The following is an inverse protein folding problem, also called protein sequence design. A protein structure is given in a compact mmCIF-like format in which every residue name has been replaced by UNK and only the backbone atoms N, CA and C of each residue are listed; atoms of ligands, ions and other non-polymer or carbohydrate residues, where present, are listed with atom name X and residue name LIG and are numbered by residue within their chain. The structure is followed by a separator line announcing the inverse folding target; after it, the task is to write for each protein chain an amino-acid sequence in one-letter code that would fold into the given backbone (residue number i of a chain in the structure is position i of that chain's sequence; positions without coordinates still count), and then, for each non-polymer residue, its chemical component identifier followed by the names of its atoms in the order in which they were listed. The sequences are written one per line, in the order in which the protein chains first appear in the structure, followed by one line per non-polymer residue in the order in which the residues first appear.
data_IF_959499730838
#
_entry.id   IF_959499730838
#
_cell.length_a   1.000
_cell.length_b   1.000
_cell.length_c   1.000
_cell.angle_alpha   90.00
_cell.angle_beta   90.00
_cell.angle_gamma   90.00
#
_symmetry.space_group_name_H-M   'P 1'
#
loop_
_entity.id
_entity.type
_entity.pdbx_description
1 polymer ?
#
# COMPACT_ATOMS: atom_id res chain seq x y z
N UNK A 1 -11.57 -10.26 12.47
CA UNK A 1 -10.63 -9.26 11.64
C UNK A 1 -10.69 -7.79 12.02
N UNK A 2 -9.78 -7.71 12.97
CA UNK A 2 -9.86 -5.89 13.64
C UNK A 2 -9.92 -4.55 13.41
N UNK A 3 -10.93 -3.67 13.53
CA UNK A 3 -10.59 -2.39 12.89
C UNK A 3 -8.96 -1.69 12.58
N UNK A 4 -8.19 -1.90 13.58
CA UNK A 4 -7.05 -1.63 13.28
C UNK A 4 -5.97 -2.41 12.27
N UNK A 5 -6.36 -3.94 11.76
CA UNK A 5 -5.83 -4.77 10.48
C UNK A 5 -6.18 -3.97 9.61
N UNK A 6 -7.87 -3.21 9.52
CA UNK A 6 -8.31 -2.74 8.38
C UNK A 6 -7.07 -1.64 7.92
N UNK A 7 -7.17 -0.78 9.02
CA UNK A 7 -6.20 0.33 8.99
C UNK A 7 -5.00 0.28 8.25
N UNK A 8 -4.36 -0.88 8.75
CA UNK A 8 -2.71 -0.95 8.80
C UNK A 8 -3.09 -1.89 6.95
N UNK A 9 -4.41 -2.34 6.63
CA UNK A 9 -4.22 -2.81 5.53
C UNK A 9 -4.52 -1.86 4.39
N UNK A 10 -5.28 -0.77 4.84
CA UNK A 10 -5.06 0.35 4.12
C UNK A 10 -4.29 1.35 4.01
N UNK A 11 -3.37 1.37 5.06
CA UNK A 11 -2.34 2.03 4.74
C UNK A 11 -1.27 1.50 3.91
N UNK A 12 -0.92 0.25 4.03
CA UNK A 12 0.09 -0.54 3.15
C UNK A 12 -0.36 -0.51 1.99
N UNK A 13 -1.79 -0.45 1.41
CA UNK A 13 -1.70 -0.53 -0.01
C UNK A 13 -1.58 0.94 -0.65
N UNK A 14 -1.06 1.89 0.63
CA UNK A 14 -0.35 2.90 -0.43
C UNK A 14 0.72 3.19 -0.71
N UNK A 15 1.53 2.28 0.08
CA UNK A 15 3.16 2.46 0.10
C UNK A 15 3.53 1.13 -0.86
N UNK A 16 3.99 0.43 -2.16
CA UNK A 16 3.70 -0.31 -2.97
C UNK A 16 5.29 -1.05 -2.77
N UNK A 17 5.62 -1.88 -1.57
CA UNK A 17 6.52 -2.48 -1.45
C UNK A 17 5.54 -3.97 -1.37
N UNK A 18 5.76 -4.69 -2.66
CA UNK A 18 5.86 -6.23 -3.00
C UNK A 18 6.85 -6.88 -2.01
N UNK A 19 6.78 -7.52 -1.67
CA UNK A 19 7.35 -8.63 -0.29
C UNK A 19 6.07 -9.57 0.17
N UNK A 20 5.78 -9.80 -0.85
CA UNK A 20 5.21 -11.42 -0.36
C UNK A 20 6.34 -12.37 0.11
N UNK A 21 5.88 -13.37 0.79
CA UNK A 21 6.70 -14.50 0.73
C UNK A 21 8.22 -14.73 1.83
N UNK A 22 7.54 -14.53 3.30
CA UNK A 22 8.01 -14.81 4.36
C UNK A 22 7.11 -15.24 5.47
N UNK A 23 6.48 -16.72 5.25
CA UNK A 23 5.99 -17.36 6.41
C UNK A 23 5.55 -18.29 5.96
N UNK A 24 5.58 -19.32 6.98
CA UNK A 24 6.00 -21.11 6.32
C UNK A 24 7.27 -21.35 5.69
N UNK A 25 8.29 -21.66 6.17
CA UNK A 25 8.81 -22.89 7.15
C UNK A 25 9.26 -22.87 8.15
N UNK A 26 9.15 -24.32 9.10
CA UNK A 26 9.75 -24.36 9.99
C UNK A 26 10.56 -25.72 10.09
N UNK A 27 11.12 -26.19 10.62
CA UNK A 27 12.50 -27.02 11.04
C UNK A 27 13.44 -27.59 10.02
N UNK A 28 14.99 -27.63 10.60
CA UNK A 28 15.67 -28.04 11.27
C UNK A 28 16.61 -27.91 11.74
N UNK A 29 17.62 -28.21 12.71
CA UNK A 29 18.67 -27.55 13.17
C UNK A 29 19.30 -26.53 13.88
N UNK A 30 19.56 -26.74 15.51
CA UNK A 30 20.23 -26.30 16.24
C UNK A 30 21.36 -26.35 16.09
N UNK A 31 22.46 -25.40 15.89
CA UNK A 31 23.34 -25.51 17.17
C UNK A 31 23.81 -23.70 17.45
N UNK A 32 23.51 -23.51 18.74
CA UNK A 32 25.23 -23.05 19.48
C UNK A 32 25.71 -22.06 19.51
N UNK A 33 25.19 -20.77 20.34
CA UNK A 33 25.97 -20.18 21.12
C UNK A 33 26.87 -19.16 20.21
N UNK A 34 26.28 -17.63 20.00
CA UNK A 34 27.61 -17.39 19.62
C UNK A 34 27.30 -15.39 20.18
N UNK A 35 28.32 -14.98 21.61
CA UNK A 35 27.75 -13.87 21.98
C UNK A 35 27.76 -12.56 20.58
N UNK A 36 26.09 -12.51 20.45
CA UNK A 36 25.89 -10.96 20.27
C UNK A 36 26.89 -9.85 19.83
N UNK A 37 27.28 -10.18 18.77
CA UNK A 37 28.48 -8.92 18.34
C UNK A 37 27.54 -7.61 17.87
N UNK A 38 27.67 -6.79 18.63
CA UNK A 38 26.63 -5.60 18.44
C UNK A 38 27.75 -4.97 17.56
N UNK A 39 27.05 -4.77 16.22
CA UNK A 39 27.66 -3.56 15.55
C UNK A 39 28.02 -3.96 14.29
N UNK A 40 27.32 -4.76 13.08
CA UNK A 40 27.54 -4.55 12.05
C UNK A 40 26.39 -3.82 11.67
N UNK A 41 26.61 -2.42 11.68
CA UNK A 41 25.67 -1.69 10.33
C UNK A 41 25.92 -1.78 9.26
N UNK A 42 24.93 -2.82 8.37
CA UNK A 42 25.12 -3.25 7.28
C UNK A 42 24.75 -1.78 6.50
N UNK A 43 25.44 -1.23 5.67
CA UNK A 43 25.28 0.10 5.03
C UNK A 43 23.97 -0.01 4.39
N UNK A 44 23.00 0.36 4.76
CA UNK A 44 21.89 0.55 4.61
C UNK A 44 21.56 0.97 2.77
N UNK A 45 21.39 -0.16 2.14
CA UNK A 45 21.71 0.19 0.40
C UNK A 45 20.84 1.48 -0.10
N UNK A 46 21.87 2.24 -0.88
CA UNK A 46 20.87 3.25 -1.20
C UNK A 46 19.16 3.07 -1.95
N UNK A 47 18.30 3.80 -1.35
CA UNK A 47 17.43 3.69 -2.09
C UNK A 47 17.51 3.78 -3.30
N UNK A 48 16.60 2.60 -3.63
CA UNK A 48 16.61 2.16 -5.05
C UNK A 48 15.57 3.30 -6.13
N UNK A 49 16.37 4.14 -7.26
CA UNK A 49 15.63 5.09 -8.27
C UNK A 49 14.08 4.82 -8.62
N UNK A 50 13.42 5.82 -7.69
CA UNK A 50 11.98 5.99 -7.69
C UNK A 50 11.51 6.00 -9.47
N UNK A 51 10.62 4.75 -10.15
CA UNK A 51 10.24 4.63 -11.41
C UNK A 51 9.57 6.18 -11.51
N UNK A 52 9.43 7.07 -12.77
CA UNK A 52 8.48 8.25 -13.24
C UNK A 52 7.36 7.67 -13.48
N UNK A 53 6.47 8.27 -12.41
CA UNK A 53 5.03 7.92 -12.13
C UNK A 53 4.19 8.34 -13.55
N UNK A 54 3.91 7.40 -14.61
CA UNK A 54 3.10 7.90 -15.62
C UNK A 54 2.22 9.01 -15.73
N UNK A 55 2.23 9.38 -17.03
CA UNK A 55 0.66 10.45 -16.54
C UNK A 55 -0.58 9.99 -16.50
N UNK A 56 -0.74 8.65 -16.92
CA UNK A 56 -2.14 8.05 -16.62
C UNK A 56 -2.23 7.71 -14.98
N UNK A 57 -1.16 7.28 -14.37
CA UNK A 57 -1.02 7.40 -12.67
C UNK A 57 -1.75 8.66 -11.95
N UNK A 58 -0.86 9.39 -13.00
CA UNK A 58 -1.18 10.74 -12.21
C UNK A 58 -2.63 11.24 -12.48
N UNK A 59 -3.41 11.50 -13.61
CA UNK A 59 -4.47 11.27 -13.85
C UNK A 59 -5.68 10.82 -13.02
N UNK A 60 -5.40 9.25 -13.01
CA UNK A 60 -6.06 8.44 -12.00
C UNK A 60 -5.60 8.80 -10.37
N UNK A 61 -4.81 9.47 -9.99
CA UNK A 61 -4.69 9.49 -9.12
C UNK A 61 -5.46 10.98 -8.08
N UNK A 62 -5.08 11.65 -9.47
CA UNK A 62 -6.53 12.94 -9.38
C UNK A 62 -7.47 12.71 -9.24
N UNK A 63 -7.81 12.06 -10.11
CA UNK A 63 -9.95 11.91 -9.70
C UNK A 63 -10.27 11.13 -8.88
N UNK A 64 -9.49 10.09 -8.40
CA UNK A 64 -9.78 9.44 -7.03
C UNK A 64 -9.88 10.09 -5.81
N UNK A 65 -8.87 11.36 -6.06
CA UNK A 65 -8.85 12.71 -4.57
C UNK A 65 -10.42 13.25 -4.99
N UNK A 66 -10.61 13.61 -6.21
CA UNK A 66 -11.85 14.40 -6.29
C UNK A 66 -13.03 13.41 -6.25
N UNK A 67 -12.52 12.33 -6.46
CA UNK A 67 -14.31 11.32 -5.82
C UNK A 67 -14.49 11.34 -4.84
N UNK A 68 -13.37 11.23 -3.71
CA UNK A 68 -13.06 10.69 -2.67
C UNK A 68 -13.76 12.10 -1.78
N UNK A 69 -13.09 13.20 -2.15
CA UNK A 69 -13.57 14.59 -1.69
C UNK A 69 -15.76 14.65 -1.78
N UNK A 70 -16.05 14.38 -2.97
CA UNK A 70 -17.15 14.23 -3.21
C UNK A 70 -18.15 13.55 -2.57
N UNK A 71 -17.55 12.05 -2.73
CA UNK A 71 -18.41 11.12 -1.70
C UNK A 71 -17.68 10.36 -0.62
N UNK A 72 -16.76 10.19 -0.34
CA UNK A 72 -16.47 9.84 1.24
C UNK A 72 -16.87 11.12 2.26
N UNK A 73 -17.63 10.75 3.32
CA UNK A 73 -17.93 11.02 4.35
C UNK A 73 -16.81 11.37 5.28
N UNK A 74 -16.81 12.35 6.39
CA UNK A 74 -16.13 13.00 6.99
C UNK A 74 -15.49 11.33 8.18
N UNK A 75 -16.59 10.74 8.05
CA UNK A 75 -16.52 9.49 9.01
C UNK A 75 -15.58 8.34 8.60
N UNK A 76 -15.34 8.85 7.51
CA UNK A 76 -14.61 7.74 6.41
C UNK A 76 -15.77 6.71 5.52
N UNK A 77 -17.04 6.61 5.78
CA UNK A 77 -17.64 6.04 5.04
C UNK A 77 -18.26 6.17 3.58
N UNK A 78 -18.58 5.78 3.03
CA UNK A 78 -19.22 6.58 1.29
C UNK A 78 -20.69 6.43 1.50
N UNK A 79 -21.05 7.67 0.89
CA UNK A 79 -22.19 8.21 0.81
C UNK A 79 -23.07 7.21 0.33
N UNK A 80 -24.32 7.34 0.63
CA UNK A 80 -25.29 6.00 -0.05
C UNK A 80 -25.39 5.97 -1.33
N UNK A 81 -25.69 4.60 -2.02
CA UNK A 81 -24.75 4.47 -3.50
C UNK A 81 -23.42 4.47 -3.96
N UNK A 82 -22.78 4.82 -3.24
CA UNK A 82 -21.14 4.69 -3.88
C UNK A 82 -20.56 3.93 -2.75
N UNK A 83 -19.59 3.22 -3.68
CA UNK A 83 -18.68 2.22 -2.95
C UNK A 83 -16.92 2.79 -3.83
N UNK A 84 -16.42 1.97 -3.37
CA UNK A 84 -14.77 1.67 -3.44
C UNK A 84 -14.71 1.21 -4.67
N UNK A 85 -15.49 0.15 -4.62
CA UNK A 85 -15.68 -0.28 -6.72
C UNK A 85 -16.21 0.45 -7.87
N UNK A 86 -17.10 1.56 -7.40
CA UNK A 86 -17.82 2.03 -8.39
C UNK A 86 -16.48 3.55 -7.89
N UNK A 87 -16.26 4.01 -7.35
CA UNK A 87 -15.25 5.26 -7.33
C UNK A 87 -14.24 4.90 -8.47
N UNK A 88 -13.55 3.28 -8.57
CA UNK A 88 -12.43 3.44 -8.69
C UNK A 88 -12.66 3.10 -10.51
N UNK A 89 -14.11 2.37 -10.90
CA UNK A 89 -14.67 2.39 -12.06
C UNK A 89 -14.74 3.68 -12.79
N UNK A 90 -15.13 4.98 -11.97
CA UNK A 90 -15.02 6.09 -12.69
C UNK A 90 -13.91 6.64 -12.12
N UNK A 91 -12.75 6.54 -11.93
CA UNK A 91 -11.72 7.40 -11.96
C UNK A 91 -11.12 6.60 -13.02
N UNK A 92 -11.00 5.38 -13.34
CA UNK A 92 -10.25 4.51 -14.20
C UNK A 92 -11.16 5.13 -16.11
N UNK A 93 -12.36 5.29 -15.98
CA UNK A 93 -13.20 5.47 -17.14
C UNK A 93 -12.44 7.15 -16.81
N UNK A 94 -12.47 8.03 -16.35
CA UNK A 94 -12.20 9.94 -16.69
C UNK A 94 -10.84 9.71 -16.69
N UNK A 95 -9.92 8.75 -16.25
CA UNK A 95 -8.61 9.05 -16.34
C UNK A 95 -7.90 8.07 -17.76
N UNK A 96 -8.60 7.32 -18.53
CA UNK A 96 -9.06 6.90 -20.00
C UNK A 96 -9.45 8.16 -21.04
N UNK A 97 -10.08 8.71 -20.42
CA UNK A 97 -10.73 9.79 -21.04
C UNK A 97 -9.50 10.84 -21.49
N UNK A 98 -9.37 11.61 -21.03
CA UNK A 98 -7.94 12.76 -20.20
C UNK A 98 -6.39 12.29 -20.63
#
# INVERSE_FOLDING_TARGET
MTPEQRRWYMMGFMDGSQDALGMVERIQGVPATEPWTVGSMDPQAPPKPKRKVSTYHKRLGREIKALRAKHLLKTGKWRKGWSQKKMMKAAHKAAKKG
#
